data_IF_064178293743
#
_entry.id   IF_064178293743
#
_cell.length_a   1.000
_cell.length_b   1.000
_cell.length_c   1.000
_cell.angle_alpha   90.00
_cell.angle_beta   90.00
_cell.angle_gamma   90.00
#
_symmetry.space_group_name_H-M   'P 1'
#
loop_
_entity.id
_entity.type
_entity.pdbx_description
1 polymer ?
#
# COMPACT_ATOMS: atom_id res chain seq x y z
N UNK A 1 -17.79 9.29 3.22
CA UNK A 1 -17.28 7.91 3.73
C UNK A 1 -17.91 7.37 2.64
N UNK A 2 -18.71 7.24 1.52
CA UNK A 2 -19.39 6.97 0.34
C UNK A 2 -18.27 7.55 -1.16
N UNK A 3 -18.21 8.96 -0.79
CA UNK A 3 -16.74 8.87 -1.71
C UNK A 3 -15.72 8.72 -1.42
N UNK A 4 -15.13 8.44 -0.60
CA UNK A 4 -13.58 7.87 -0.65
C UNK A 4 -13.53 6.23 -0.88
N UNK A 5 -15.15 5.68 -0.65
CA UNK A 5 -15.23 4.17 -1.05
C UNK A 5 -14.84 4.10 -2.21
N UNK A 6 -15.75 5.00 -3.12
CA UNK A 6 -16.12 4.94 -4.81
C UNK A 6 -14.61 5.32 -5.30
N UNK A 7 -13.65 6.37 -4.42
CA UNK A 7 -12.61 6.33 -5.18
C UNK A 7 -11.91 5.33 -5.16
N UNK A 8 -12.09 4.64 -4.09
CA UNK A 8 -10.81 3.77 -4.11
C UNK A 8 -11.12 2.72 -4.83
N UNK A 9 -12.29 2.74 -5.22
CA UNK A 9 -13.00 1.01 -6.07
C UNK A 9 -13.04 1.00 -7.16
N UNK A 10 -13.00 2.62 -7.89
CA UNK A 10 -13.00 3.14 -9.35
C UNK A 10 -11.38 2.76 -9.65
N UNK A 11 -10.17 2.31 -9.30
CA UNK A 11 -9.24 1.79 -9.51
C UNK A 11 -8.72 0.82 -10.30
N UNK A 12 -9.98 -0.67 -10.24
CA UNK A 12 -10.10 -1.48 -10.86
C UNK A 12 -11.68 -1.92 -11.98
N UNK A 13 -11.73 -1.43 -12.71
CA UNK A 13 -12.76 -1.79 -13.76
C UNK A 13 -12.29 -2.54 -14.72
N UNK A 14 -13.01 -4.33 -14.90
CA UNK A 14 -12.44 -4.80 -15.96
C UNK A 14 -13.09 -6.03 -16.15
N UNK A 15 -13.99 -6.15 -16.87
CA UNK A 15 -14.08 -7.53 -17.69
C UNK A 15 -12.97 -6.93 -19.24
N UNK A 16 -12.08 -5.53 -18.86
CA UNK A 16 -11.39 -4.90 -20.04
C UNK A 16 -10.21 -5.56 -20.23
N UNK A 17 -10.29 -5.72 -21.89
CA UNK A 17 -8.72 -6.12 -22.45
C UNK A 17 -7.72 -4.96 -21.67
N UNK A 18 -7.84 -4.13 -20.93
CA UNK A 18 -6.77 -3.13 -20.86
C UNK A 18 -5.31 -3.72 -20.06
N UNK A 19 -4.49 -2.73 -20.14
CA UNK A 19 -3.03 -3.34 -19.50
C UNK A 19 -3.29 -3.57 -17.96
N UNK A 20 -2.67 -4.26 -17.36
CA UNK A 20 -2.90 -4.90 -15.92
C UNK A 20 -1.58 -4.81 -15.75
N UNK A 21 -1.13 -4.32 -14.66
CA UNK A 21 0.06 -4.23 -13.80
C UNK A 21 -0.18 -5.96 -12.52
N UNK A 22 0.85 -6.58 -12.69
CA UNK A 22 0.31 -8.08 -11.68
C UNK A 22 1.16 -8.02 -10.63
N UNK A 23 1.92 -7.06 -10.66
CA UNK A 23 3.07 -7.23 -9.54
C UNK A 23 3.84 -5.70 -9.29
N UNK A 24 4.06 -5.54 -7.62
CA UNK A 24 4.65 -4.26 -7.00
C UNK A 24 5.94 -4.93 -6.07
N UNK A 25 6.45 -3.94 -5.90
CA UNK A 25 7.77 -4.20 -5.11
C UNK A 25 7.29 -3.35 -3.22
N UNK A 26 7.10 -4.07 -2.49
CA UNK A 26 7.26 -3.15 -1.22
C UNK A 26 8.77 -3.14 -0.70
N UNK A 27 8.61 -2.17 0.11
CA UNK A 27 9.58 -0.99 1.03
C UNK A 27 9.45 -0.62 2.06
N UNK A 28 9.97 -0.72 3.02
CA UNK A 28 9.74 -0.21 4.44
C UNK A 28 11.08 0.20 4.88
N UNK A 29 10.66 1.28 5.31
CA UNK A 29 11.98 2.26 6.18
C UNK A 29 12.36 1.84 7.22
N UNK A 30 12.23 0.70 8.02
CA UNK A 30 12.84 0.19 8.98
C UNK A 30 14.07 -0.72 8.28
N UNK A 31 13.72 -1.67 7.86
CA UNK A 31 14.23 -2.71 7.09
C UNK A 31 15.23 -1.54 6.24
N UNK A 32 15.32 -0.80 6.26
CA UNK A 32 16.09 0.28 5.51
C UNK A 32 16.82 -0.13 4.03
N UNK A 33 14.96 -0.70 3.12
CA UNK A 33 14.93 -1.57 1.66
C UNK A 33 14.95 0.13 0.88
N UNK A 34 16.34 -0.48 -0.01
CA UNK A 34 16.46 0.87 -1.33
C UNK A 34 16.42 -0.01 -2.60
N UNK A 35 16.39 0.40 -3.60
CA UNK A 35 17.38 -0.25 -5.00
C UNK A 35 17.78 0.95 -5.79
N UNK A 36 18.96 0.72 -6.17
CA UNK A 36 19.58 1.58 -7.24
C UNK A 36 20.08 1.14 -7.75
N UNK A 37 20.33 2.39 -9.56
CA UNK A 37 20.87 2.30 -10.98
C UNK A 37 22.06 2.15 -11.02
N UNK A 38 23.26 1.42 -10.76
CA UNK A 38 24.56 1.89 -10.83
C UNK A 38 24.82 2.60 -12.46
N UNK A 39 24.61 3.90 -12.92
CA UNK A 39 25.27 4.40 -13.94
C UNK A 39 26.46 5.14 -14.42
N UNK A 40 27.47 3.54 -15.14
CA UNK A 40 28.64 4.39 -15.36
C UNK A 40 28.84 5.83 -16.43
N UNK A 41 27.35 5.70 -17.09
CA UNK A 41 27.67 7.11 -17.96
C UNK A 41 26.52 7.83 -17.83
N UNK A 42 26.86 8.95 -18.36
CA UNK A 42 26.00 10.16 -18.13
C UNK A 42 25.06 10.21 -19.12
N UNK A 43 23.41 10.12 -19.02
CA UNK A 43 22.20 10.32 -20.15
C UNK A 43 22.09 11.80 -20.18
N UNK A 44 20.86 12.24 -20.75
CA UNK A 44 20.56 13.59 -21.13
C UNK A 44 20.16 14.31 -19.64
N UNK A 45 20.98 15.18 -19.32
CA UNK A 45 21.14 15.85 -17.97
C UNK A 45 20.35 17.19 -18.12
N UNK A 46 19.35 17.24 -19.54
CA UNK A 46 18.95 18.33 -19.85
C UNK A 46 17.03 17.93 -20.05
N UNK A 47 16.92 16.74 -20.57
CA UNK A 47 15.90 16.62 -20.83
C UNK A 47 15.53 14.97 -20.41
N UNK A 48 14.43 14.83 -19.70
CA UNK A 48 14.30 13.61 -18.93
C UNK A 48 13.10 13.18 -18.07
N UNK A 49 12.62 11.69 -17.88
CA UNK A 49 11.34 12.01 -17.33
C UNK A 49 11.41 10.47 -16.82
N UNK A 50 10.82 10.74 -15.23
CA UNK A 50 10.42 10.27 -14.25
C UNK A 50 9.03 9.81 -14.23
N UNK A 51 8.64 8.43 -13.76
CA UNK A 51 7.23 8.03 -14.05
C UNK A 51 7.15 6.46 -13.07
N UNK A 52 6.24 6.23 -12.04
CA UNK A 52 6.05 5.58 -11.04
C UNK A 52 4.62 5.43 -10.62
N UNK A 53 4.41 4.44 -10.15
CA UNK A 53 3.00 4.29 -9.57
C UNK A 53 3.40 4.00 -7.90
N UNK A 54 3.26 4.60 -6.86
CA UNK A 54 3.34 4.50 -5.68
C UNK A 54 2.08 4.33 -5.10
N UNK A 55 1.67 3.40 -3.76
CA UNK A 55 1.35 3.35 -2.92
C UNK A 55 2.09 3.57 -1.68
N UNK A 56 1.43 4.53 -0.73
CA UNK A 56 1.67 4.76 1.10
C UNK A 56 1.66 3.83 1.94
N UNK A 57 2.28 3.98 2.65
CA UNK A 57 1.86 2.64 3.75
C UNK A 57 2.41 3.68 4.85
N UNK A 58 2.65 4.75 4.88
CA UNK A 58 3.31 5.67 6.62
C UNK A 58 3.44 6.99 5.75
N UNK A 59 2.49 8.02 6.51
CA UNK A 59 2.38 9.23 6.29
C UNK A 59 3.41 9.96 7.13
N UNK A 60 3.70 9.98 8.22
CA UNK A 60 4.50 10.47 9.01
C UNK A 60 5.66 9.35 9.13
N UNK A 61 6.88 9.10 8.39
CA UNK A 61 7.65 8.18 8.41
C UNK A 61 8.57 8.58 10.05
N UNK A 62 9.19 7.53 10.14
CA UNK A 62 10.52 7.95 10.94
C UNK A 62 11.47 8.72 10.83
N UNK A 63 11.53 9.18 9.33
CA UNK A 63 12.27 10.28 8.99
C UNK A 63 11.23 11.47 8.43
N UNK A 64 11.35 13.05 8.56
CA UNK A 64 10.99 13.82 8.60
C UNK A 64 10.61 14.19 6.64
N UNK A 65 11.41 14.10 6.02
CA UNK A 65 11.34 14.29 4.26
C UNK A 65 11.91 12.63 3.73
N UNK A 66 10.74 11.51 3.54
CA UNK A 66 11.15 10.59 3.40
C UNK A 66 11.02 10.45 1.55
N UNK A 67 12.51 10.11 0.70
CA UNK A 67 13.00 10.26 -0.41
C UNK A 67 12.17 8.96 -0.87
N UNK A 68 11.78 9.45 -2.26
CA UNK A 68 11.16 8.58 -3.79
C UNK A 68 12.80 8.59 -4.45
N UNK A 69 13.14 9.48 -4.71
CA UNK A 69 14.39 9.42 -5.66
C UNK A 69 15.81 10.47 -5.21
N UNK A 70 16.73 10.18 -5.48
CA UNK A 70 18.03 11.03 -5.14
C UNK A 70 19.25 10.73 -6.25
N UNK A 71 20.16 11.63 -6.25
CA UNK A 71 21.28 11.19 -6.93
C UNK A 71 22.28 11.85 -6.53
N UNK A 72 23.37 11.92 -5.95
CA UNK A 72 24.59 12.90 -5.56
C UNK A 72 23.34 13.71 -4.44
N UNK A 73 23.98 14.52 -4.08
CA UNK A 73 24.02 15.19 -2.58
C UNK A 73 22.64 16.28 -2.92
N UNK A 74 22.50 16.76 -4.07
CA UNK A 74 21.81 18.18 -4.39
C UNK A 74 20.37 17.69 -5.26
N UNK A 75 20.38 16.03 -5.58
CA UNK A 75 19.17 15.77 -6.68
C UNK A 75 18.54 15.22 -5.79
N UNK A 76 17.36 15.19 -5.83
CA UNK A 76 16.25 14.84 -4.68
C UNK A 76 14.56 15.05 -5.16
N UNK A 77 13.87 13.86 -5.25
CA UNK A 77 12.94 13.69 -5.24
C UNK A 77 11.91 13.31 -4.32
N UNK A 78 11.60 13.81 -3.21
CA UNK A 78 11.32 13.35 -2.16
C UNK A 78 9.69 13.90 -1.59
N UNK A 79 9.43 13.54 0.13
CA UNK A 79 7.78 14.23 0.65
C UNK A 79 8.19 14.98 1.78
N UNK A 80 7.78 16.40 1.76
CA UNK A 80 8.13 17.54 2.15
C UNK A 80 6.69 17.45 2.89
N UNK A 81 6.50 17.40 3.98
CA UNK A 81 5.50 17.42 4.82
C UNK A 81 4.04 16.58 4.12
N UNK A 82 4.34 15.31 3.37
CA UNK A 82 3.33 14.44 2.62
C UNK A 82 3.26 15.43 1.03
N UNK A 83 4.22 16.71 0.80
CA UNK A 83 3.45 17.44 -0.37
C UNK A 83 4.71 16.72 -1.24
N UNK A 84 5.20 16.43 -2.68
CA UNK A 84 6.08 16.29 -3.33
C UNK A 84 7.23 17.40 -3.64
N UNK A 85 8.12 17.26 -3.79
CA UNK A 85 9.46 18.27 -3.73
C UNK A 85 10.44 17.59 -4.41
N UNK A 86 10.73 18.48 -5.70
CA UNK A 86 11.84 17.93 -6.63
C UNK A 86 12.57 19.27 -6.30
N UNK A 87 14.09 18.56 -6.67
CA UNK A 87 15.29 19.45 -6.66
C UNK A 87 15.94 19.23 -7.95
N UNK A 88 15.99 20.15 -8.50
CA UNK A 88 17.12 19.55 -10.25
C UNK A 88 17.95 20.22 -10.03
N UNK A 89 18.46 21.10 -9.02
CA UNK A 89 20.11 21.72 -8.40
C UNK A 89 20.28 22.04 -7.05
N UNK A 90 19.65 21.15 -6.06
CA UNK A 90 19.73 21.56 -4.64
C UNK A 90 19.03 23.01 -4.58
N UNK A 91 18.82 23.98 -3.63
CA UNK A 91 17.45 24.40 -2.92
C UNK A 91 17.50 25.32 -3.84
N UNK A 92 18.07 26.08 -4.79
CA UNK A 92 18.04 27.30 -5.60
C UNK A 92 16.91 26.71 -6.75
N UNK A 93 16.82 25.26 -6.91
CA UNK A 93 15.97 25.24 -8.00
C UNK A 93 14.91 24.21 -7.73
N UNK A 94 14.21 24.48 -6.28
CA UNK A 94 13.32 23.83 -5.75
C UNK A 94 11.78 24.17 -6.30
N UNK A 95 10.93 23.00 -6.21
CA UNK A 95 10.07 22.93 -6.67
C UNK A 95 9.21 22.21 -5.83
N UNK A 96 8.42 22.97 -5.23
CA UNK A 96 7.03 21.95 -4.04
C UNK A 96 5.68 21.83 -4.51
N UNK A 97 5.05 21.09 -4.73
CA UNK A 97 3.39 20.62 -5.03
C UNK A 97 2.51 21.00 -3.99
N UNK A 98 1.66 21.88 -4.67
CA UNK A 98 0.42 22.10 -3.97
C UNK A 98 -0.33 21.24 -3.52
N UNK A 99 -0.37 20.59 -3.39
CA UNK A 99 -1.06 18.87 -2.84
C UNK A 99 -0.41 18.03 -1.84
N UNK A 100 -1.18 17.53 -0.96
CA UNK A 100 -0.40 16.13 -0.25
C UNK A 100 -1.33 15.02 -0.77
N UNK A 101 -0.43 14.03 -0.63
CA UNK A 101 -0.37 12.48 -0.85
C UNK A 101 -0.69 11.77 0.54
N UNK A 102 -1.94 12.07 0.84
CA UNK A 102 -2.19 11.27 2.10
C UNK A 102 -3.36 10.03 2.33
N UNK A 103 -3.53 9.86 1.45
CA UNK A 103 -4.81 8.74 0.97
C UNK A 103 -3.38 7.33 1.55
N UNK A 104 -3.39 6.29 2.26
CA UNK A 104 -3.14 5.32 2.22
C UNK A 104 -3.23 3.93 1.56
N UNK A 105 -4.52 4.31 1.44
CA UNK A 105 -5.75 2.95 0.80
C UNK A 105 -5.27 3.45 -0.73
N UNK A 106 -5.15 4.40 -1.55
CA UNK A 106 -4.84 4.74 -3.06
C UNK A 106 -3.35 4.73 -3.58
N UNK A 107 -3.30 3.79 -4.76
CA UNK A 107 -2.30 3.82 -5.50
C UNK A 107 -2.02 5.57 -6.50
N UNK A 108 -1.11 6.04 -6.47
CA UNK A 108 -0.77 7.54 -6.98
C UNK A 108 -0.02 6.85 -7.91
N UNK A 109 -0.26 7.30 -9.10
CA UNK A 109 0.76 7.80 -10.35
C UNK A 109 1.53 8.99 -10.53
N UNK A 110 2.46 9.01 -10.61
CA UNK A 110 3.44 10.25 -10.87
C UNK A 110 4.29 10.22 -11.55
N UNK A 111 4.05 11.73 -12.89
CA UNK A 111 5.29 12.01 -13.60
C UNK A 111 5.74 12.80 -13.74
N UNK A 112 6.95 13.06 -13.34
CA UNK A 112 7.71 14.19 -13.54
C UNK A 112 8.45 14.34 -14.72
N UNK A 113 8.53 15.37 -15.51
CA UNK A 113 8.71 15.45 -16.74
C UNK A 113 9.94 17.06 -16.93
N UNK A 114 11.20 16.72 -17.54
CA UNK A 114 12.20 18.03 -17.41
C UNK A 114 12.53 18.14 -18.95
N UNK A 115 12.51 19.48 -19.18
CA UNK A 115 13.08 19.96 -20.28
C UNK A 115 13.81 21.07 -20.02
N UNK A 116 15.18 21.36 -19.72
CA UNK A 116 15.36 23.05 -19.53
C UNK A 116 15.79 23.76 -21.11
N UNK A 117 15.26 22.96 -22.18
CA UNK A 117 15.80 23.40 -23.27
C UNK A 117 14.19 24.60 -23.76
N UNK A 118 13.20 24.47 -22.71
CA UNK A 118 12.13 25.52 -23.12
C UNK A 118 12.44 26.61 -22.89
N UNK A 119 11.41 27.81 -23.68
CA UNK A 119 12.18 29.01 -23.22
C UNK A 119 11.27 29.54 -22.27
N UNK A 120 9.75 28.65 -22.09
CA UNK A 120 8.76 29.35 -21.02
C UNK A 120 9.20 28.75 -19.68
N UNK A 121 9.42 29.59 -18.36
CA UNK A 121 10.32 28.98 -17.47
C UNK A 121 9.20 27.21 -17.06
N UNK A 122 8.09 27.68 -16.69
CA UNK A 122 6.71 26.71 -16.41
C UNK A 122 7.02 25.04 -17.11
N UNK A 123 7.46 25.50 -18.19
CA UNK A 123 7.53 24.03 -19.10
C UNK A 123 8.92 23.22 -19.39
N UNK A 124 10.01 23.69 -18.14
CA UNK A 124 11.21 23.05 -18.18
C UNK A 124 10.93 22.08 -17.30
N UNK A 125 9.77 22.10 -16.10
CA UNK A 125 9.78 21.32 -15.32
C UNK A 125 7.91 20.98 -15.13
N UNK A 126 7.51 19.91 -15.63
CA UNK A 126 6.20 19.63 -14.94
C UNK A 126 5.91 18.16 -14.39
N UNK A 127 5.34 18.32 -13.50
CA UNK A 127 4.48 17.03 -12.84
C UNK A 127 3.06 17.08 -13.20
N UNK A 128 3.01 15.49 -13.27
CA UNK A 128 1.58 15.21 -13.51
C UNK A 128 1.31 13.98 -12.03
N UNK A 129 0.03 13.88 -11.50
CA UNK A 129 -0.46 13.21 -10.19
C UNK A 129 -1.80 12.43 -11.17
N UNK A 130 -1.73 11.44 -11.04
CA UNK A 130 -3.26 10.31 -11.74
C UNK A 130 -3.66 10.88 -12.79
N UNK A 131 -2.74 11.61 -14.07
CA UNK A 131 -2.88 11.95 -15.52
C UNK A 131 -3.20 13.34 -15.41
N UNK A 132 -3.43 14.32 -14.29
CA UNK A 132 -3.91 15.39 -14.31
C UNK A 132 -2.47 15.98 -13.95
N UNK A 133 -2.21 17.53 -14.88
CA UNK A 133 -1.25 18.78 -14.14
C UNK A 133 -1.35 18.53 -12.42
N UNK A 134 -0.34 18.48 -12.28
CA UNK A 134 0.14 18.87 -10.77
C UNK A 134 0.74 19.79 -10.21
N UNK A 135 0.25 21.06 -10.33
CA UNK A 135 0.91 22.54 -10.42
C UNK A 135 2.10 22.49 -9.21
N UNK A 136 3.02 23.14 -9.07
CA UNK A 136 3.92 24.03 -8.09
C UNK A 136 3.72 25.30 -7.39
N UNK A 137 3.40 25.06 -6.27
CA UNK A 137 3.34 26.39 -5.77
C UNK A 137 4.87 27.48 -5.48
N UNK A 138 5.62 26.89 -5.66
CA UNK A 138 6.93 27.48 -5.97
C UNK A 138 7.57 27.59 -7.25
N UNK A 139 7.98 28.61 -7.77
CA UNK A 139 8.41 28.28 -9.34
C UNK A 139 9.78 28.89 -9.45
N UNK A 140 10.89 28.25 -8.14
CA UNK A 140 12.51 28.21 -8.85
C UNK A 140 12.50 27.25 -9.71
N UNK A 141 12.26 27.81 -11.06
CA UNK A 141 12.18 26.69 -12.13
C UNK A 141 14.22 26.68 -12.30
N UNK A 142 14.67 25.95 -12.87
CA UNK A 142 16.07 25.57 -13.67
C UNK A 142 16.14 26.73 -14.36
N UNK A 143 17.34 27.16 -15.25
CA UNK A 143 17.29 28.53 -15.84
C UNK A 143 17.44 27.69 -17.54
N UNK A 144 17.20 28.15 -18.58
CA UNK A 144 17.16 27.35 -19.58
C UNK A 144 18.50 27.23 -19.91
N UNK A 145 18.68 25.79 -20.73
CA UNK A 145 19.73 24.97 -21.34
C UNK A 145 20.38 24.93 -19.78
N UNK A 146 20.02 24.73 -18.46
CA UNK A 146 21.04 24.53 -17.79
C UNK A 146 20.75 22.92 -18.10
N UNK A 147 22.33 22.30 -17.13
CA UNK A 147 22.41 20.98 -17.07
C UNK A 147 22.12 20.45 -15.34
N UNK A 148 21.29 18.98 -15.17
CA UNK A 148 20.71 19.15 -13.94
C UNK A 148 22.59 17.85 -13.32
N UNK A 149 22.25 17.99 -11.52
CA UNK A 149 22.66 16.72 -11.67
C UNK A 149 21.86 14.98 -11.40
N UNK A 150 20.98 14.98 -12.13
CA UNK A 150 20.23 14.05 -12.45
C UNK A 150 20.38 13.47 -13.92
N UNK A 151 20.56 12.75 -14.27
CA UNK A 151 21.05 11.86 -15.08
C UNK A 151 22.67 12.08 -15.35
N UNK A 152 23.37 11.85 -14.36
CA UNK A 152 25.15 12.53 -14.27
C UNK A 152 25.96 11.60 -14.43
N UNK A 153 25.22 10.44 -14.60
CA UNK A 153 26.62 9.22 -14.45
C UNK A 153 26.94 8.67 -13.20
N UNK A 154 26.11 8.86 -12.22
CA UNK A 154 26.59 8.74 -10.99
C UNK A 154 25.02 7.56 -10.56
N UNK A 155 25.41 6.96 -9.51
CA UNK A 155 24.14 5.90 -8.94
C UNK A 155 22.59 7.06 -8.71
N UNK A 156 21.76 6.24 -9.12
CA UNK A 156 20.43 7.08 -9.15
C UNK A 156 19.79 5.84 -8.08
N UNK A 157 19.33 6.43 -6.58
CA UNK A 157 18.73 5.91 -5.62
C UNK A 157 17.01 6.05 -5.57
N UNK A 158 16.52 5.13 -5.19
CA UNK A 158 15.09 4.84 -4.93
C UNK A 158 14.84 4.67 -3.76
N UNK A 159 13.76 4.92 -3.22
CA UNK A 159 14.07 4.90 -1.57
C UNK A 159 14.76 5.01 -0.62
N UNK A 160 15.54 6.16 -0.94
CA UNK A 160 16.56 6.69 0.03
C UNK A 160 17.14 8.05 -0.11
N UNK A 161 18.48 7.97 0.19
CA UNK A 161 19.11 9.36 0.03
C UNK A 161 20.66 8.87 0.00
N UNK A 162 20.89 9.08 -1.61
CA UNK A 162 22.66 8.58 -1.84
C UNK A 162 23.01 7.14 -1.28
N UNK A 163 22.44 6.03 -1.03
CA UNK A 163 22.39 4.85 -0.44
C UNK A 163 23.15 4.96 0.59
N UNK A 164 23.22 6.03 1.67
CA UNK A 164 23.21 6.36 3.02
C UNK A 164 22.36 5.76 4.29
N UNK A 165 21.45 5.05 3.92
CA UNK A 165 20.94 4.17 4.64
C UNK A 165 19.79 4.93 5.48
N UNK A 166 19.79 6.04 4.89
CA UNK A 166 18.42 6.93 5.88
C UNK A 166 17.51 7.55 4.70
N UNK A 167 16.22 8.05 5.64
CA UNK A 167 15.35 8.63 4.57
C UNK A 167 14.49 8.17 3.55
N UNK A 168 14.10 6.91 4.12
CA UNK A 168 13.58 5.49 3.77
C UNK A 168 12.37 6.02 3.68
N UNK A 169 11.40 5.28 2.14
CA UNK A 169 9.49 5.30 2.50
C UNK A 169 9.01 3.79 2.78
N UNK A 170 8.11 4.12 3.36
CA UNK A 170 7.52 2.82 3.44
C UNK A 170 6.14 2.77 2.37
N UNK A 171 6.41 2.18 1.09
CA UNK A 171 5.52 1.92 0.05
C UNK A 171 5.47 0.81 -0.67
N UNK A 172 4.29 1.06 -1.76
CA UNK A 172 4.67 -0.85 -2.87
C UNK A 172 5.03 0.81 -3.84
N UNK A 173 5.73 0.35 -5.02
CA UNK A 173 6.21 0.21 -6.21
C UNK A 173 5.94 -0.48 -7.07
N UNK A 174 5.58 0.49 -8.39
CA UNK A 174 5.13 -0.24 -9.30
C UNK A 174 4.93 0.15 -11.03
N UNK A 175 5.76 -0.14 -11.63
CA UNK A 175 5.70 0.50 -13.30
C UNK A 175 6.70 2.13 -12.92
N UNK A 176 7.89 1.62 -12.73
CA UNK A 176 9.07 2.45 -12.54
C UNK A 176 9.58 2.64 -13.97
N UNK A 177 9.79 3.85 -14.27
CA UNK A 177 10.17 3.99 -15.64
C UNK A 177 10.99 5.23 -15.59
N UNK A 178 12.27 5.45 -15.86
CA UNK A 178 13.21 6.55 -16.39
C UNK A 178 13.31 6.80 -17.86
N UNK A 179 12.87 7.99 -18.41
CA UNK A 179 13.23 8.02 -19.74
C UNK A 179 14.34 8.70 -20.11
N UNK A 180 15.28 8.60 -20.46
CA UNK A 180 16.71 9.56 -21.11
C UNK A 180 16.22 10.10 -22.46
N UNK A 181 16.12 11.41 -22.01
CA UNK A 181 16.63 12.18 -23.79
C UNK A 181 15.19 12.76 -23.90
N UNK A 182 14.13 12.70 -23.35
CA UNK A 182 12.58 12.89 -23.94
C UNK A 182 12.21 13.90 -22.29
N UNK A 183 10.69 14.75 -22.32
CA UNK A 183 9.95 14.94 -22.05
C UNK A 183 8.37 14.83 -22.02
N UNK A 184 8.26 13.80 -21.67
CA UNK A 184 6.91 12.83 -21.89
C UNK A 184 5.95 13.22 -20.84
N UNK A 185 4.36 12.82 -21.39
CA UNK A 185 3.60 13.58 -20.60
C UNK A 185 2.83 12.41 -19.79
N UNK A 186 2.35 12.43 -18.83
CA UNK A 186 1.00 11.17 -18.19
C UNK A 186 0.65 10.67 -19.59
N UNK A 187 0.12 10.86 -20.18
CA UNK A 187 -0.96 9.94 -21.22
C UNK A 187 0.14 9.29 -22.43
N UNK A 188 1.42 9.13 -22.01
CA UNK A 188 2.40 8.72 -22.41
C UNK A 188 2.57 7.12 -21.56
N UNK A 189 2.20 7.13 -20.26
CA UNK A 189 2.23 6.06 -19.26
C UNK A 189 0.82 5.63 -18.28
N UNK A 190 -0.75 6.01 -19.15
CA UNK A 190 -1.37 6.01 -18.56
C UNK A 190 -2.88 6.48 -19.63
N UNK A 191 -3.94 6.24 -19.50
CA UNK A 191 -5.02 6.75 -19.84
C UNK A 191 -6.49 6.91 -18.69
N UNK A 192 -7.18 7.87 -19.15
CA UNK A 192 -8.85 7.80 -18.98
C UNK A 192 -9.32 6.65 -19.63
N UNK A 193 -9.72 5.77 -18.64
CA UNK A 193 -10.65 4.77 -19.31
C UNK A 193 -12.20 6.07 -19.69
N UNK A 194 -12.64 5.50 -21.07
CA UNK A 194 -13.69 6.50 -21.89
C UNK A 194 -14.75 6.27 -21.27
N UNK A 195 -15.53 5.16 -20.42
CA UNK A 195 -16.64 4.88 -19.73
C UNK A 195 -16.77 5.44 -18.15
N UNK A 196 -15.88 5.30 -17.40
CA UNK A 196 -15.38 5.72 -15.65
C UNK A 196 -15.13 6.79 -15.83
N UNK A 197 -13.81 7.40 -16.47
CA UNK A 197 -13.27 8.26 -15.69
C UNK A 197 -12.02 8.10 -14.99
N UNK A 198 -11.52 6.79 -14.98
CA UNK A 198 -10.28 6.77 -14.02
C UNK A 198 -9.38 6.52 -15.07
N UNK A 199 -8.10 6.77 -14.30
CA UNK A 199 -6.62 6.83 -15.11
C UNK A 199 -6.47 5.38 -14.40
N UNK A 200 -5.55 5.07 -15.80
CA UNK A 200 -5.17 3.40 -16.06
C UNK A 200 -3.82 3.45 -16.46
N UNK A 201 -3.37 2.52 -16.10
CA UNK A 201 -1.88 2.34 -16.20
C UNK A 201 -2.33 1.70 -18.18
N UNK A 202 -1.67 2.07 -19.01
CA UNK A 202 -0.83 1.68 -20.37
C UNK A 202 0.16 0.69 -19.98
N UNK A 203 0.27 0.05 -21.40
CA UNK A 203 1.62 -0.91 -21.59
C UNK A 203 2.58 0.06 -22.09
N UNK A 204 3.67 0.35 -21.59
CA UNK A 204 4.86 0.92 -21.67
C UNK A 204 5.51 0.45 -22.11
N UNK A 205 6.16 -0.99 -22.58
CA UNK A 205 7.16 -1.73 -23.26
C UNK A 205 7.43 -1.15 -24.69
N UNK A 206 6.84 -0.38 -25.71
CA UNK A 206 6.79 0.33 -26.95
C UNK A 206 7.48 1.97 -26.71
N UNK A 207 8.02 2.22 -25.43
CA UNK A 207 8.48 3.78 -25.98
C UNK A 207 9.96 3.43 -25.53
N UNK A 208 10.19 5.05 -26.15
CA UNK A 208 11.88 4.32 -26.13
C UNK A 208 12.40 5.21 -25.18
N UNK A 209 13.16 4.56 -24.20
CA UNK A 209 13.89 4.87 -23.10
C UNK A 209 15.02 5.40 -23.12
N UNK A 210 15.63 5.78 -24.57
CA UNK A 210 16.65 6.42 -24.27
C UNK A 210 18.13 5.17 -23.73
N UNK A 211 19.56 6.11 -23.84
CA UNK A 211 20.47 5.06 -23.45
C UNK A 211 20.61 4.42 -21.92
N UNK A 212 20.33 5.62 -21.22
CA UNK A 212 20.50 5.02 -19.52
C UNK A 212 19.07 5.01 -19.30
N UNK A 213 18.07 5.33 -19.46
CA UNK A 213 16.44 4.83 -18.77
C UNK A 213 16.40 3.44 -19.17
N UNK A 214 14.86 2.79 -18.22
CA UNK A 214 15.13 2.06 -18.01
C UNK A 214 13.61 1.49 -17.33
N UNK A 215 13.02 0.36 -17.76
CA UNK A 215 11.61 -0.18 -16.79
C UNK A 215 11.90 -1.13 -16.02
N UNK A 216 11.26 -1.24 -14.87
CA UNK A 216 11.24 -2.31 -13.96
C UNK A 216 9.34 -2.03 -13.94
N UNK A 217 9.27 -3.57 -13.79
CA UNK A 217 7.65 -4.18 -13.53
C UNK A 217 8.20 -4.36 -12.50
N UNK A 218 8.72 -5.29 -11.14
CA UNK A 218 8.80 -6.13 -10.72
C UNK A 218 7.97 -7.45 -10.79
N UNK A 219 7.75 -8.04 -12.00
CA UNK A 219 7.12 -9.50 -12.12
C UNK A 219 7.86 -10.91 -11.77
N UNK A 220 9.17 -10.76 -12.33
CA UNK A 220 10.48 -11.71 -11.74
C UNK A 220 10.81 -11.56 -10.11
N UNK A 221 10.39 -12.58 -9.58
CA UNK A 221 10.69 -12.17 -7.63
C UNK A 221 12.07 -12.64 -7.85
N UNK A 222 12.65 -13.65 -8.84
CA UNK A 222 14.09 -14.21 -8.95
C UNK A 222 14.99 -12.94 -8.86
N UNK A 223 14.47 -11.67 -9.39
CA UNK A 223 15.35 -10.43 -10.48
C UNK A 223 14.27 -9.71 -9.70
N UNK A 224 13.85 -8.84 -8.75
CA UNK A 224 12.97 -7.65 -9.04
C UNK A 224 14.01 -6.19 -9.07
N UNK A 225 15.10 -6.38 -9.73
CA UNK A 225 15.55 -5.18 -9.92
C UNK A 225 16.23 -5.08 -11.51
N UNK A 226 15.15 -6.22 -12.25
CA UNK A 226 15.45 -6.44 -13.43
C UNK A 226 15.22 -5.46 -14.51
N UNK A 227 15.58 -5.03 -15.32
CA UNK A 227 15.29 -4.26 -16.70
C UNK A 227 14.70 -4.51 -17.91
N UNK A 228 13.18 -4.65 -18.00
CA UNK A 228 12.62 -4.71 -18.92
C UNK A 228 12.19 -3.88 -20.27
N UNK A 229 12.71 -3.20 -20.37
CA UNK A 229 13.27 -1.86 -21.40
C UNK A 229 13.93 -2.37 -22.50
N UNK A 230 14.86 -2.80 -22.35
CA UNK A 230 15.44 -4.26 -23.37
C UNK A 230 17.07 -3.32 -23.25
N UNK A 231 17.69 -2.23 -22.68
CA UNK A 231 18.61 -2.09 -22.22
C UNK A 231 19.29 -2.36 -21.46
N UNK A 232 19.03 -3.11 -20.62
CA UNK A 232 20.10 -4.17 -19.47
C UNK A 232 20.44 -3.09 -18.48
N UNK A 233 19.79 -2.18 -18.00
CA UNK A 233 19.70 -1.08 -16.78
C UNK A 233 19.41 -1.71 -15.48
N UNK A 234 19.84 -2.47 -15.27
CA UNK A 234 19.17 -3.05 -13.93
C UNK A 234 19.57 -2.72 -12.76
N UNK A 235 18.40 -2.45 -12.53
CA UNK A 235 18.68 -1.91 -10.72
C UNK A 235 19.63 -2.97 -9.62
N UNK A 236 20.29 -2.62 -8.56
CA UNK A 236 20.81 -3.63 -7.45
C UNK A 236 19.87 -3.20 -6.20
N UNK A 237 19.44 -4.26 -5.65
CA UNK A 237 18.77 -3.69 -4.45
C UNK A 237 19.52 -4.39 -3.44
N UNK A 238 19.02 -3.56 -2.09
CA UNK A 238 19.48 -3.76 -0.94
C UNK A 238 18.45 -3.98 0.13
N UNK A 239 18.53 -4.94 0.86
CA UNK A 239 17.49 -5.62 1.92
C UNK A 239 15.88 -5.89 0.83
N UNK A 240 15.71 -6.08 0.16
CA UNK A 240 15.05 -6.29 -0.99
C UNK A 240 15.37 -7.52 -1.05
N UNK A 241 14.65 -8.52 -1.32
CA UNK A 241 14.23 -10.11 -1.12
C UNK A 241 13.13 -10.33 -2.00
N UNK A 242 13.05 -11.51 -2.37
CA UNK A 242 11.86 -12.51 -3.53
C UNK A 242 10.24 -11.82 -2.52
N UNK A 243 10.94 -12.46 -1.45
CA UNK A 243 9.57 -12.03 -0.44
C UNK A 243 8.68 -10.85 -0.34
N UNK A 244 9.46 -9.79 -0.89
CA UNK A 244 9.02 -8.36 -0.99
C UNK A 244 8.25 -7.73 -2.55
N UNK A 245 8.13 -8.98 -3.28
CA UNK A 245 7.13 -9.13 -4.19
C UNK A 245 5.72 -9.37 -3.44
N UNK A 246 4.69 -8.25 -4.72
CA UNK A 246 3.41 -8.19 -3.62
C UNK A 246 2.28 -8.33 -5.28
N UNK A 247 1.27 -8.62 -4.97
CA UNK A 247 0.02 -8.65 -5.79
C UNK A 247 -1.14 -7.61 -5.61
N UNK A 248 -0.41 -6.53 -4.57
CA UNK A 248 -1.63 -5.25 -4.22
C UNK A 248 -0.39 -4.02 -5.65
N UNK A 249 -1.50 -3.86 -6.35
CA UNK A 249 -1.46 -2.94 -7.40
C UNK A 249 -1.92 -2.21 -7.78
N UNK A 250 -1.69 -0.88 -8.23
CA UNK A 250 -3.01 -0.18 -9.13
C UNK A 250 -3.91 -0.11 -10.26
N UNK A 251 -3.98 -1.50 -10.39
CA UNK A 251 -5.03 -2.51 -11.27
C UNK A 251 -5.63 -3.31 -10.37
N UNK A 252 -5.32 -3.92 -9.09
CA UNK A 252 -6.18 -4.29 -8.16
C UNK A 252 -5.21 -4.13 -6.67
N UNK A 253 -6.04 -2.97 -5.92
CA UNK A 253 -5.77 -2.54 -4.98
C UNK A 253 -6.25 -3.38 -3.50
N UNK A 254 -5.50 -3.72 -2.90
CA UNK A 254 -6.24 -4.81 -1.77
C UNK A 254 -6.21 -4.10 -0.29
N UNK A 255 -6.70 -4.41 0.42
CA UNK A 255 -6.77 -3.63 2.22
C UNK A 255 -5.66 -3.72 2.66
N UNK A 256 -5.00 -2.85 3.43
CA UNK A 256 -3.69 -3.11 4.49
C UNK A 256 -4.42 -1.94 5.58
N UNK A 257 -3.46 -2.17 6.44
CA UNK A 257 -4.31 -1.66 7.61
C UNK A 257 -3.76 0.10 7.75
N UNK A 258 -4.67 0.55 8.28
CA UNK A 258 -5.25 2.04 8.12
C UNK A 258 -4.11 3.12 8.98
N UNK A 259 -3.12 3.85 8.38
CA UNK A 259 -2.16 4.62 9.44
C UNK A 259 -2.42 5.23 10.37
N UNK A 260 -3.78 5.76 9.72
CA UNK A 260 -4.67 7.72 10.41
C UNK A 260 -5.05 7.12 11.83
N UNK A 261 -5.45 6.28 12.41
CA UNK A 261 -5.41 6.18 13.63
C UNK A 261 -4.42 5.33 14.65
N UNK A 262 -3.26 5.31 13.95
CA UNK A 262 -2.64 5.12 15.15
C UNK A 262 -1.76 5.78 16.03
N UNK A 263 -1.95 5.47 17.33
CA UNK A 263 -1.19 5.99 18.17
C UNK A 263 0.07 6.17 18.95
N UNK A 264 0.78 5.21 18.99
CA UNK A 264 1.64 4.57 19.44
C UNK A 264 2.25 2.93 19.30
N UNK A 265 1.14 2.39 18.45
CA UNK A 265 1.60 1.46 17.65
C UNK A 265 2.84 1.68 16.32
N UNK A 266 3.54 0.83 16.21
CA UNK A 266 4.47 0.97 15.22
C UNK A 266 3.69 -0.34 13.33
N UNK A 267 3.70 0.31 12.77
CA UNK A 267 3.23 -0.32 11.29
C UNK A 267 3.95 -0.58 10.69
N UNK A 268 4.61 -1.74 9.88
CA UNK A 268 5.26 -1.87 9.16
C UNK A 268 4.57 -2.88 7.61
N UNK A 269 5.43 -3.30 7.24
CA UNK A 269 5.80 -4.47 5.98
C UNK A 269 4.23 -4.29 5.41
N UNK A 270 4.64 -3.14 4.83
CA UNK A 270 3.96 -2.51 3.93
C UNK A 270 2.33 -2.49 4.29
N UNK A 271 2.34 -1.90 5.65
CA UNK A 271 1.01 -1.84 6.42
C UNK A 271 0.13 -2.76 6.82
N UNK A 272 1.34 -4.35 6.98
CA UNK A 272 0.07 -5.69 7.20
C UNK A 272 0.35 -5.66 8.77
N UNK A 273 1.94 -5.37 9.07
CA UNK A 273 2.46 -6.08 10.57
C UNK A 273 2.47 -4.35 11.42
N UNK A 274 1.63 -4.87 12.40
CA UNK A 274 1.00 -4.24 13.45
C UNK A 274 1.59 -4.42 14.95
N UNK A 275 2.36 -3.37 15.15
CA UNK A 275 3.22 -4.04 16.76
C UNK A 275 2.70 -3.35 18.09
N UNK A 276 2.34 -3.39 19.19
CA UNK A 276 2.16 -2.53 20.55
C UNK A 276 3.58 -2.93 20.91
N UNK A 277 3.87 -1.59 21.63
CA UNK A 277 5.16 -2.20 23.03
C UNK A 277 4.55 -1.57 24.27
N UNK A 278 3.53 -0.98 24.32
CA UNK A 278 2.73 -0.14 25.25
C UNK A 278 1.87 -1.36 26.02
N UNK A 279 1.49 -0.82 27.58
CA UNK A 279 0.32 -1.55 28.18
C UNK A 279 -0.41 -1.18 28.01
N UNK A 280 -1.10 -0.61 26.96
CA UNK A 280 -2.38 -0.03 26.36
C UNK A 280 -2.84 -1.21 25.09
N UNK A 281 -4.24 -1.13 25.19
CA UNK A 281 -4.82 -1.86 24.44
C UNK A 281 -5.29 -0.91 23.13
N UNK A 282 -4.39 -1.09 22.01
CA UNK A 282 -5.06 -0.60 20.63
C UNK A 282 -5.50 -0.98 19.69
N UNK A 283 -6.48 -0.19 18.80
CA UNK A 283 -7.14 -1.39 17.97
C UNK A 283 -6.59 -0.27 16.51
N UNK A 284 -6.63 -0.84 15.36
CA UNK A 284 -6.35 -0.29 13.95
C UNK A 284 -7.23 -1.09 12.86
N UNK A 285 -7.55 -0.15 11.77
CA UNK A 285 -8.49 -0.17 11.17
C UNK A 285 -7.57 -0.67 9.88
N UNK A 286 -8.59 -1.63 9.03
CA UNK A 286 -8.49 -1.81 7.78
C UNK A 286 -9.00 -0.39 6.95
N UNK A 287 -8.48 -0.45 5.38
CA UNK A 287 -8.43 0.85 4.58
C UNK A 287 -9.89 0.54 3.86
N UNK A 288 -10.21 -1.04 3.98
CA UNK A 288 -11.57 -0.96 2.90
C UNK A 288 -12.59 -1.25 4.33
N UNK A 289 -13.70 -0.98 3.83
CA UNK A 289 -15.08 -0.68 4.19
C UNK A 289 -16.20 -1.98 3.26
N UNK A 290 -17.08 -2.33 4.21
CA UNK A 290 -17.96 -3.75 2.73
C UNK A 290 -19.33 -3.80 3.87
N UNK A 291 -20.25 -3.24 2.85
CA UNK A 291 -21.69 -3.25 3.59
C UNK A 291 -22.59 -4.82 2.91
N UNK A 292 -21.84 -5.77 1.99
CA UNK A 292 -22.18 -6.55 1.51
C UNK A 292 -21.68 -7.21 0.74
N UNK A 293 -21.83 -8.88 0.33
CA UNK A 293 -20.69 -9.81 -0.02
C UNK A 293 -20.06 -10.20 0.70
N UNK A 294 -19.38 -11.29 0.72
CA UNK A 294 -18.91 -12.72 1.17
C UNK A 294 -16.86 -12.22 1.21
N UNK A 295 -16.35 -11.83 2.46
CA UNK A 295 -15.14 -11.58 2.28
C UNK A 295 -14.02 -12.39 3.09
N UNK A 296 -13.16 -12.88 2.34
CA UNK A 296 -11.76 -13.28 3.13
C UNK A 296 -10.46 -12.35 3.41
N UNK A 297 -9.99 -13.03 4.74
CA UNK A 297 -8.12 -12.56 5.04
C UNK A 297 -8.27 -13.42 6.37
N UNK A 298 -6.71 -13.22 6.51
CA UNK A 298 -6.08 -14.06 7.63
C UNK A 298 -5.29 -12.72 8.80
N UNK A 299 -5.25 -13.43 9.91
CA UNK A 299 -4.34 -12.58 10.61
C UNK A 299 -3.38 -13.69 11.07
N UNK A 300 -1.84 -13.39 11.41
CA UNK A 300 -1.17 -14.42 11.91
C UNK A 300 -0.77 -13.55 13.59
N UNK A 301 -0.65 -14.20 15.00
CA UNK A 301 -0.70 -13.88 15.95
C UNK A 301 1.03 -14.33 15.95
N UNK A 302 1.53 -12.66 16.24
CA UNK A 302 2.98 -13.46 16.22
C UNK A 302 3.67 -13.67 17.68
N UNK A 303 3.15 -12.75 18.67
CA UNK A 303 3.40 -13.02 20.20
C UNK A 303 2.19 -12.94 21.25
N UNK A 304 1.69 -13.26 21.78
CA UNK A 304 0.79 -13.76 23.08
C UNK A 304 1.38 -14.10 23.80
N UNK A 305 1.75 -13.26 24.83
CA UNK A 305 2.46 -13.47 26.39
C UNK A 305 2.19 -13.89 27.71
N UNK A 306 0.57 -13.08 27.91
CA UNK A 306 0.09 -13.83 28.65
C UNK A 306 -1.49 -13.83 28.77
N UNK A 307 -2.00 -14.46 30.06
CA UNK A 307 -3.15 -14.82 29.84
C UNK A 307 -4.26 -13.45 30.30
N UNK A 308 -3.73 -12.22 30.50
CA UNK A 308 -4.28 -11.09 30.93
C UNK A 308 -4.38 -9.86 29.13
N UNK A 309 -3.89 -10.61 28.28
CA UNK A 309 -3.92 -9.77 26.92
C UNK A 309 -5.01 -10.42 26.49
N UNK A 310 -5.34 -9.26 25.70
CA UNK A 310 -6.58 -9.66 24.68
C UNK A 310 -6.63 -9.38 22.93
N UNK A 311 -5.60 -9.91 22.70
CA UNK A 311 -5.11 -9.87 20.83
C UNK A 311 -6.69 -10.03 20.38
N UNK A 312 -7.43 -9.17 19.50
CA UNK A 312 -8.56 -9.49 18.89
C UNK A 312 -8.80 -9.39 17.72
N UNK A 313 -9.34 -9.73 16.45
CA UNK A 313 -9.69 -9.59 14.88
C UNK A 313 -11.08 -10.06 14.90
N UNK A 314 -11.61 -9.38 13.74
CA UNK A 314 -12.87 -9.03 13.43
C UNK A 314 -13.11 -8.02 12.53
N UNK A 315 -14.50 -7.34 12.93
CA UNK A 315 -14.56 -6.25 12.28
C UNK A 315 -15.91 -5.22 13.17
N UNK A 316 -15.70 -4.05 12.58
CA UNK A 316 -16.93 -2.86 13.48
C UNK A 316 -17.30 -2.22 12.32
N UNK A 317 -18.42 -2.08 12.68
CA UNK A 317 -19.49 -1.02 12.18
C UNK A 317 -19.33 0.67 12.47
N UNK A 318 -18.57 0.75 14.07
CA UNK A 318 -18.45 1.69 14.18
C UNK A 318 -17.53 3.08 13.52
N UNK A 319 -17.66 3.58 12.52
CA UNK A 319 -16.64 4.11 11.80
C UNK A 319 -16.95 5.62 12.13
N UNK A 320 -17.65 6.14 12.55
CA UNK A 320 -17.72 7.84 13.28
C UNK A 320 -16.80 8.12 14.05
N UNK A 321 -17.12 6.95 15.28
CA UNK A 321 -16.04 6.31 16.44
C UNK A 321 -15.66 5.14 17.06
N UNK A 322 -14.76 4.95 16.28
CA UNK A 322 -13.91 3.53 16.13
C UNK A 322 -13.78 3.40 17.35
N UNK A 323 -13.77 2.01 18.09
CA UNK A 323 -13.12 1.72 19.34
C UNK A 323 -11.63 1.73 19.20
N UNK A 324 -11.07 2.92 20.36
CA UNK A 324 -9.72 2.89 20.53
C UNK A 324 -9.24 1.97 21.76
N UNK A 325 -9.60 1.09 21.92
CA UNK A 325 -9.42 0.61 23.33
C UNK A 325 -10.48 -0.39 23.44
N UNK A 326 -9.85 -1.65 24.34
CA UNK A 326 -10.55 -3.21 24.55
C UNK A 326 -12.09 -2.76 25.76
N UNK A 327 -11.88 -1.69 26.33
CA UNK A 327 -13.18 -0.86 26.90
C UNK A 327 -14.39 -0.62 26.09
N UNK A 328 -13.96 -0.35 25.04
CA UNK A 328 -14.75 0.06 24.44
C UNK A 328 -15.34 -1.10 22.94
N UNK A 329 -14.52 -1.96 23.26
CA UNK A 329 -14.70 -3.15 21.67
C UNK A 329 -16.18 -3.90 22.45
N UNK A 330 -16.54 -3.98 23.63
CA UNK A 330 -17.99 -4.56 24.36
C UNK A 330 -19.04 -3.37 24.05
N UNK A 331 -19.04 -2.58 23.48
CA UNK A 331 -19.82 -1.79 23.13
C UNK A 331 -19.60 -1.15 21.91
N UNK A 332 -21.35 -1.35 21.43
CA UNK A 332 -21.39 -1.07 19.65
C UNK A 332 -21.46 -1.91 18.55
N UNK A 333 -21.26 -1.79 17.62
CA UNK A 333 -21.21 -2.42 16.48
C UNK A 333 -20.16 -3.20 16.34
N UNK A 334 -19.44 -3.80 16.84
CA UNK A 334 -18.38 -4.84 16.95
C UNK A 334 -18.27 -6.21 17.01
N UNK A 335 -17.65 -6.75 16.37
CA UNK A 335 -18.13 -8.27 16.34
C UNK A 335 -16.23 -8.65 15.64
N UNK A 336 -16.23 -9.29 16.93
CA UNK A 336 -14.51 -9.66 17.36
C UNK A 336 -14.27 -10.89 18.17
N UNK A 337 -12.91 -11.92 17.70
CA UNK A 337 -12.26 -13.05 18.32
C UNK A 337 -11.34 -12.75 19.30
N UNK A 338 -11.33 -13.34 20.10
CA UNK A 338 -10.18 -13.05 21.37
C UNK A 338 -9.30 -14.06 21.12
N UNK A 339 -8.43 -14.13 21.63
CA UNK A 339 -7.33 -15.34 21.86
C UNK A 339 -7.52 -16.36 22.60
N UNK A 340 -8.54 -15.69 23.84
CA UNK A 340 -8.53 -16.85 25.10
C UNK A 340 -9.69 -17.67 24.71
N UNK A 341 -10.44 -17.98 23.42
CA UNK A 341 -11.34 -18.28 22.75
C UNK A 341 -12.55 -17.61 23.24
N UNK A 342 -12.77 -16.39 22.90
CA UNK A 342 -13.95 -15.71 23.61
C UNK A 342 -14.35 -15.02 22.22
N UNK A 343 -15.68 -14.41 22.41
CA UNK A 343 -16.11 -13.66 21.28
C UNK A 343 -16.70 -12.45 21.90
N UNK A 344 -16.58 -11.02 21.05
CA UNK A 344 -17.23 -10.26 22.01
C UNK A 344 -18.23 -9.28 20.74
N UNK A 345 -19.30 -9.53 20.69
CA UNK A 345 -20.78 -9.25 19.76
C UNK A 345 -21.55 -8.20 20.93
N UNK A 346 -21.62 -6.72 20.06
CA UNK A 346 -22.30 -5.81 21.35
C UNK A 346 -22.86 -5.73 22.30
N UNK A 347 -22.55 -5.17 23.55
CA UNK A 347 -22.93 -5.19 24.53
C UNK A 347 -22.39 -6.12 25.15
N UNK A 348 -21.76 -7.23 24.93
CA UNK A 348 -21.87 -8.69 25.49
C UNK A 348 -20.09 -8.96 26.06
N UNK A 349 -20.05 -9.61 27.37
CA UNK A 349 -19.38 -9.68 28.63
C UNK A 349 -18.88 -10.83 27.74
N UNK A 350 -18.20 -11.18 26.60
CA UNK A 350 -17.17 -12.59 26.45
C UNK A 350 -17.93 -14.17 26.82
N UNK A 351 -18.19 -14.35 25.75
CA UNK A 351 -19.32 -15.67 25.46
C UNK A 351 -17.73 -16.80 24.99
N UNK A 352 -17.61 -17.91 25.76
CA UNK A 352 -16.68 -18.80 24.92
C UNK A 352 -17.11 -19.29 23.93
N UNK A 353 -15.79 -19.24 22.72
CA UNK A 353 -16.11 -19.13 21.57
C UNK A 353 -14.62 -20.13 21.11
N UNK A 354 -14.81 -21.15 20.22
CA UNK A 354 -13.98 -21.29 19.41
C UNK A 354 -12.65 -21.87 19.82
N UNK A 355 -11.64 -21.82 19.91
CA UNK A 355 -10.18 -22.24 20.47
C UNK A 355 -10.03 -21.47 20.56
N UNK A 356 -8.74 -21.58 21.80
CA UNK A 356 -7.88 -20.53 22.29
C UNK A 356 -6.47 -20.37 21.54
N UNK A 357 -6.23 -19.11 20.68
CA UNK A 357 -5.10 -18.65 20.02
C UNK A 357 -3.43 -18.91 20.69
N UNK A 358 -2.51 -19.75 19.95
CA UNK A 358 -1.24 -19.36 20.75
C UNK A 358 -0.08 -18.96 19.44
N UNK A 359 1.32 -18.41 19.91
CA UNK A 359 2.08 -17.92 18.72
C UNK A 359 1.61 -18.56 17.97
N UNK A 360 2.20 -17.91 16.63
CA UNK A 360 2.55 -17.92 15.27
C UNK A 360 0.65 -19.07 14.83
N UNK A 361 -0.33 -18.67 15.52
CA UNK A 361 -1.65 -19.52 15.18
C UNK A 361 -1.74 -18.40 14.20
N UNK A 362 -2.26 -18.77 12.57
CA UNK A 362 -3.13 -17.80 12.00
C UNK A 362 -4.90 -18.13 11.75
N UNK A 363 -5.37 -17.59 12.10
CA UNK A 363 -6.58 -16.93 12.16
C UNK A 363 -7.46 -16.56 10.87
N UNK A 364 -8.26 -17.14 10.26
CA UNK A 364 -8.78 -16.60 9.79
C UNK A 364 -10.22 -16.17 9.41
N UNK A 365 -10.52 -14.88 8.45
CA UNK A 365 -12.27 -14.48 8.91
C UNK A 365 -12.78 -14.83 7.52
N UNK A 366 -13.70 -15.27 8.29
CA UNK A 366 -15.02 -15.94 6.64
C UNK A 366 -16.18 -14.38 6.85
N UNK A 367 -16.19 -13.03 5.82
CA UNK A 367 -16.89 -12.62 6.68
C UNK A 367 -18.31 -12.23 6.04
N UNK A 368 -19.51 -12.77 6.07
CA UNK A 368 -20.62 -12.57 5.30
C UNK A 368 -21.45 -11.54 5.37
N UNK A 369 -21.59 -10.42 5.01
CA UNK A 369 -22.11 -9.16 5.23
C UNK A 369 -23.85 -9.23 4.39
N UNK A 370 -23.66 -10.65 3.70
CA UNK A 370 -25.71 -10.49 2.67
C UNK A 370 -26.66 -11.17 4.20
N UNK A 371 -25.52 -12.00 4.70
CA UNK A 371 -26.32 -12.41 6.07
C UNK A 371 -26.22 -12.31 7.32
N UNK A 372 -25.13 -10.92 7.46
CA UNK A 372 -24.34 -11.01 8.77
C UNK A 372 -23.61 -11.69 9.53
N UNK A 373 -23.37 -12.37 9.33
CA UNK A 373 -22.36 -13.50 9.81
C UNK A 373 -20.96 -13.47 9.96
N UNK A 374 -20.08 -13.56 11.21
CA UNK A 374 -18.84 -13.70 10.53
C UNK A 374 -18.78 -15.35 11.10
N UNK A 375 -17.67 -16.37 10.06
CA UNK A 375 -17.03 -17.34 10.64
C UNK A 375 -15.84 -16.89 10.89
N UNK A 376 -14.43 -18.08 11.93
CA UNK A 376 -13.41 -17.72 12.04
C UNK A 376 -12.85 -19.36 12.08
N UNK A 377 -11.75 -19.28 11.23
CA UNK A 377 -10.99 -20.43 11.26
C UNK A 377 -9.45 -20.11 12.64
N UNK A 378 -9.09 -21.37 13.10
CA UNK A 378 -7.76 -21.79 13.23
C UNK A 378 -7.21 -22.29 12.20
N UNK A 379 -6.18 -21.95 12.39
CA UNK A 379 -4.93 -22.68 10.70
C UNK A 379 -5.79 -23.45 10.24
N UNK A 380 -6.54 -22.83 9.55
CA UNK A 380 -7.41 -23.66 8.46
C UNK A 380 -8.74 -24.26 8.78
N UNK A 381 -9.03 -24.49 10.22
CA UNK A 381 -10.01 -25.19 10.68
C UNK A 381 -11.37 -24.58 11.66
N UNK A 382 -12.28 -24.14 11.22
CA UNK A 382 -13.57 -23.70 11.62
C UNK A 382 -13.26 -23.63 13.10
N UNK A 383 -14.05 -22.92 13.46
CA UNK A 383 -13.96 -22.49 14.94
C UNK A 383 -15.29 -23.02 15.33
N UNK A 384 -16.20 -22.69 14.74
CA UNK A 384 -17.80 -22.77 15.01
C UNK A 384 -18.48 -23.06 13.45
N UNK A 385 -19.28 -23.79 12.74
CA UNK A 385 -19.98 -23.77 11.96
C UNK A 385 -21.16 -22.73 11.91
N UNK A 386 -21.90 -22.77 13.06
CA UNK A 386 -22.79 -21.57 13.04
C UNK A 386 -22.66 -19.88 13.32
N UNK A 387 -21.08 -19.63 13.07
CA UNK A 387 -20.60 -18.37 12.64
C UNK A 387 -21.15 -17.60 14.22
N UNK A 388 -21.02 -16.54 13.88
CA UNK A 388 -21.29 -15.23 14.93
C UNK A 388 -22.12 -14.52 14.12
N UNK A 389 -23.42 -14.32 14.40
CA UNK A 389 -24.50 -13.35 14.16
C UNK A 389 -24.35 -12.08 14.51
N UNK A 390 -25.18 -11.17 13.44
CA UNK A 390 -24.62 -9.72 14.04
C UNK A 390 -25.68 -8.74 13.47
N UNK A 391 -26.41 -9.85 13.12
CA UNK A 391 -27.84 -8.92 12.64
C UNK A 391 -28.62 -8.03 12.93
N UNK A 392 -28.79 -8.47 14.47
CA UNK A 392 -29.23 -7.30 15.66
C UNK A 392 -28.72 -6.60 15.91
N UNK A 393 -27.42 -5.94 15.08
CA UNK A 393 -26.52 -4.31 15.53
C UNK A 393 -27.19 -3.25 15.00
N UNK A 394 -26.93 -2.36 15.52
CA UNK A 394 -27.75 -0.68 14.68
C UNK A 394 -27.50 -0.93 12.81
N UNK A 395 -25.76 -0.75 12.85
CA UNK A 395 -25.64 -0.74 11.39
C UNK A 395 -25.52 -1.92 10.77
N UNK A 396 -25.95 -3.41 10.86
CA UNK A 396 -26.43 -4.40 10.13
C UNK A 396 -27.67 -4.22 9.80
N UNK A 397 -28.43 -3.57 10.42
CA UNK A 397 -30.06 -3.46 10.75
C UNK A 397 -29.95 -2.43 9.66
N UNK A 398 -29.12 -1.23 9.25
CA UNK A 398 -29.20 0.15 8.34
C UNK A 398 -28.55 -0.38 7.29
N UNK A 399 -27.93 -1.54 7.22
CA UNK A 399 -27.19 -1.42 5.88
C UNK A 399 -26.28 -1.01 5.36
N UNK A 400 -24.67 -0.43 7.27
CA UNK A 400 -24.48 0.08 7.11
C UNK A 400 -22.65 -0.86 6.79
N UNK A 401 -21.52 -0.19 6.83
CA UNK A 401 -20.57 -0.72 6.70
C UNK A 401 -19.67 -1.56 7.39
N UNK A 402 -19.05 -2.42 7.25
CA UNK A 402 -18.00 -2.88 8.18
C UNK A 402 -16.74 -2.83 7.72
N UNK A 403 -16.12 -2.33 9.16
CA UNK A 403 -14.05 -2.59 8.27
C UNK A 403 -13.28 -3.53 9.43
N UNK A 404 -12.80 -4.16 8.19
CA UNK A 404 -11.43 -5.18 9.49
C UNK A 404 -10.86 -4.26 10.33
N UNK A 405 -10.97 -5.03 11.66
CA UNK A 405 -10.59 -4.68 13.00
C UNK A 405 -9.44 -5.50 13.60
N UNK A 406 -8.41 -4.96 14.24
CA UNK A 406 -7.57 -5.39 15.10
C UNK A 406 -6.83 -5.01 16.41
N UNK A 407 -7.01 -5.82 17.23
CA UNK A 407 -6.62 -5.20 19.04
C UNK A 407 -4.82 -5.36 18.88
N UNK A 408 -3.79 -5.08 19.42
CA UNK A 408 -3.18 -5.33 20.37
C UNK A 408 -3.18 -5.39 21.66
N UNK A 409 -2.66 -5.95 22.26
CA UNK A 409 -2.93 -5.77 23.98
C UNK A 409 -1.94 -6.41 24.42
N UNK A 410 -1.20 -5.69 25.53
CA UNK A 410 -0.31 -6.45 26.00
C UNK A 410 0.11 -5.88 27.63
N UNK A 411 0.47 -6.66 28.64
CA UNK A 411 0.46 -6.88 29.56
C UNK A 411 2.27 -7.52 29.90
N UNK A 412 2.94 -5.95 29.63
CA UNK A 412 4.27 -6.72 30.48
C UNK A 412 5.63 -6.88 28.88
N UNK A 413 4.90 -6.83 28.11
CA UNK A 413 5.48 -7.49 26.48
C UNK A 413 5.46 -6.81 25.37
N UNK A 414 5.27 -7.24 24.04
CA UNK A 414 4.69 -6.88 22.43
C UNK A 414 3.93 -7.88 22.10
N UNK A 415 2.75 -7.62 21.64
CA UNK A 415 2.13 -8.27 20.84
C UNK A 415 1.68 -7.76 19.28
N UNK A 416 2.05 -8.79 18.74
CA UNK A 416 1.98 -7.95 17.27
C UNK A 416 0.87 -9.03 16.34
N UNK A 417 0.11 -8.38 15.08
CA UNK A 417 -0.76 -8.99 14.12
C UNK A 417 -0.04 -8.44 13.10
N UNK A 418 0.26 -9.79 11.87
CA UNK A 418 0.44 -9.90 10.64
C UNK A 418 -0.43 -10.31 9.65
N UNK A 419 -1.01 -9.58 9.39
CA UNK A 419 -2.59 -9.30 8.22
C UNK A 419 -2.13 -9.43 6.91
N UNK A 420 -3.00 -10.58 6.56
CA UNK A 420 -2.93 -10.69 5.22
C UNK A 420 -4.28 -10.87 4.13
N UNK A 421 -4.63 -9.44 3.81
CA UNK A 421 -5.83 -9.48 3.03
C UNK A 421 -5.35 -10.19 1.56
N UNK A 422 -4.37 -10.55 1.32
CA UNK A 422 -4.23 -11.04 -0.20
C UNK A 422 -3.26 -10.63 -1.15
N UNK A 423 -2.89 -9.43 -0.85
CA UNK A 423 -2.07 -8.17 -1.55
C UNK A 423 -0.31 -8.85 -1.33
N UNK A 424 -0.14 -8.86 0.15
CA UNK A 424 1.47 -9.32 0.64
C UNK A 424 0.86 -9.56 2.08
N UNK A 425 1.81 -10.71 2.13
CA UNK A 425 1.77 -11.40 3.85
C UNK A 425 3.60 -11.26 4.02
N UNK A 426 3.66 -11.18 5.27
CA UNK A 426 4.83 -10.32 6.03
C UNK A 426 5.00 -12.00 6.73
N UNK A 427 4.70 -13.54 6.18
CA UNK A 427 4.63 -14.73 6.79
C UNK A 427 4.96 -15.57 5.76
N UNK A 428 5.85 -16.76 5.81
CA UNK A 428 5.45 -17.24 4.55
C UNK A 428 4.23 -18.05 4.67
N UNK A 429 3.96 -17.80 3.56
CA UNK A 429 2.91 -18.53 2.74
C UNK A 429 3.46 -20.16 1.79
N UNK A 430 2.71 -21.11 2.17
CA UNK A 430 3.43 -22.02 1.78
C UNK A 430 2.16 -22.60 1.13
N UNK A 431 1.15 -22.66 0.82
CA UNK A 431 0.30 -23.14 0.31
C UNK A 431 -0.41 -22.21 -1.09
N UNK A 432 0.02 -21.00 -0.93
CA UNK A 432 -0.31 -19.69 -1.77
C UNK A 432 -1.89 -19.97 -2.50
N UNK A 433 -2.83 -20.13 -1.96
CA UNK A 433 -4.55 -20.57 -1.76
C UNK A 433 -5.13 -19.34 -2.26
N UNK A 434 -5.87 -19.12 -3.67
CA UNK A 434 -6.41 -17.54 -3.70
C UNK A 434 -8.21 -18.24 -3.62
N UNK A 435 -8.73 -17.03 -4.12
CA UNK A 435 -9.89 -16.99 -4.02
C UNK A 435 -11.02 -17.54 -5.26
N UNK A 436 -12.27 -17.23 -5.20
CA UNK A 436 -12.63 -18.20 -6.79
C UNK A 436 -12.56 -17.31 -8.06
N UNK A 437 -12.22 -16.50 -7.99
CA UNK A 437 -11.66 -15.11 -8.85
C UNK A 437 -10.29 -15.54 -9.67
N UNK A 438 -9.43 -16.57 -8.65
CA UNK A 438 -7.85 -15.86 -8.06
C UNK A 438 -6.88 -15.28 -8.35
N UNK A 439 -7.81 -14.15 -7.10
CA UNK A 439 -6.99 -13.51 -6.25
C UNK A 439 -6.70 -13.93 -4.86
N UNK A 440 -5.67 -12.65 -4.71
CA UNK A 440 -5.48 -13.13 -2.88
C UNK A 440 -4.16 -14.11 -2.98
N UNK A 441 -3.15 -13.85 -2.50
CA UNK A 441 -2.25 -15.27 -1.75
C UNK A 441 -2.52 -15.55 -0.10
N UNK A 442 -3.06 -16.63 -0.01
CA UNK A 442 -3.55 -17.12 1.08
C UNK A 442 -2.71 -18.50 1.78
N UNK A 443 -2.18 -18.36 3.37
CA UNK A 443 -1.91 -19.84 3.37
C UNK A 443 -3.04 -20.51 3.33
N UNK A 444 -4.23 -20.25 4.08
CA UNK A 444 -5.30 -20.83 3.78
C UNK A 444 -6.39 -20.93 2.67
N UNK A 445 -6.77 -21.76 2.11
CA UNK A 445 -7.76 -21.79 0.73
C UNK A 445 -9.09 -21.01 1.38
N UNK A 446 -9.67 -19.68 0.99
CA UNK A 446 -10.91 -18.89 1.09
C UNK A 446 -12.13 -20.07 0.90
N UNK A 447 -13.01 -20.17 1.53
CA UNK A 447 -13.99 -21.29 1.25
C UNK A 447 -14.57 -20.28 -0.26
N UNK A 448 -15.67 -21.45 -0.66
CA UNK A 448 -16.09 -20.88 -2.13
C UNK A 448 -17.29 -19.95 -1.60
N UNK A 449 -16.90 -18.87 -2.92
CA UNK A 449 -18.16 -17.55 -2.60
C UNK A 449 -17.58 -16.68 -1.41
N UNK A 450 -16.28 -16.74 -0.87
CA UNK A 450 -15.72 -15.80 -0.71
C UNK A 450 -14.52 -14.79 -0.85
N UNK A 451 -13.87 -13.95 -1.25
CA UNK A 451 -13.28 -13.16 -1.63
C UNK A 451 -12.16 -12.64 -1.16
N UNK A 452 -11.41 -12.44 -1.79
CA UNK A 452 -10.21 -11.14 -1.29
C UNK A 452 -10.45 -9.90 -0.95
N UNK A 453 -10.11 -9.11 0.07
CA UNK A 453 -10.68 -7.81 0.21
C UNK A 453 -9.99 -6.81 -1.17
N UNK A 454 -9.90 -6.62 -2.18
CA UNK A 454 -9.48 -6.33 -3.14
C UNK A 454 -10.49 -5.80 -4.08
N UNK A 455 -9.86 -4.29 -4.60
CA UNK A 455 -10.96 -3.78 -5.32
C UNK A 455 -11.74 -4.61 -6.34
N UNK A 456 -11.03 -5.63 -7.28
CA UNK A 456 -11.99 -6.28 -7.83
C UNK A 456 -12.42 -6.91 -7.92
N UNK A 457 -12.80 -7.72 -6.99
CA UNK A 457 -13.80 -8.31 -6.13
C UNK A 457 -14.95 -7.17 -5.67
N UNK A 458 -14.15 -6.17 -4.94
CA UNK A 458 -15.15 -5.08 -4.23
C UNK A 458 -16.13 -4.55 -5.59
N UNK A 459 -15.64 -4.46 -6.69
CA UNK A 459 -16.31 -4.32 -8.02
C UNK A 459 -17.52 -4.93 -8.38
N UNK A 460 -17.46 -6.08 -8.03
CA UNK A 460 -18.49 -7.57 -8.31
C UNK A 460 -19.12 -7.40 -7.50
N UNK A 461 -18.64 -7.78 -6.54
CA UNK A 461 -19.63 -8.29 -4.79
C UNK A 461 -20.02 -7.28 -4.16
N UNK A 462 -19.58 -5.98 -3.91
CA UNK A 462 -19.22 -5.23 -2.93
C UNK A 462 -20.27 -4.05 -2.90
#
# INVERSE_FOLDING_TARGET
METLQRTANRGSISTDTSFQVDNSLKTDEHAGEYFYRNSPTAGNKRTFTFSFRIKRTQLTGYVADPYLMSQGSNQRFHFAGDSLRFMFDGNSTELEASGRLRDTSAWYHVVLAVDTTQSTAANRVKAYLNGQDYPWNNTKYPSQNSESGWMSGSSMYFNTRDGDGAYHNSAYWAEVVVIDGQQLSATDFGEFDSDTGIWKPKNVSGLNFGNEGFYLNFQDSSDLGADVSGNNNDCTLNNIAAADQSTDTCTNNFCTINVINLSTQTLTEGATKIVSTDNTSRTSFGTMAVSKGKWWWEGKIQVYESADSYPCIGVTGDLDNPPATSAQLWKGNHVVVLAKAQKWVTNDTGYSYGTAYADNDIINIALDMDNHIMYTYKNGTIDDASGINFSSQSAATADDFYIPINLVYVTGGGSSWEMNFGGFANYTISSGATDDNGYGTFEYAPPSGYYALCTKNLEEYG
#
